data_IF_256155824101
#
_entry.id   IF_256155824101
#
_cell.length_a   1.000
_cell.length_b   1.000
_cell.length_c   1.000
_cell.angle_alpha   90.00
_cell.angle_beta   90.00
_cell.angle_gamma   90.00
#
_symmetry.space_group_name_H-M   'P 1'
#
loop_
_entity.id
_entity.type
_entity.pdbx_description
1 polymer ?
#
# COMPACT_ATOMS: atom_id res chain seq x y z
N UNK A 1 0.25 -1.02 -30.90
CA UNK A 1 1.07 -0.69 -31.61
C UNK A 1 2.88 -0.71 -30.49
N UNK A 2 3.72 -1.43 -30.59
CA UNK A 2 4.93 -1.68 -29.75
C UNK A 2 5.14 -2.64 -29.19
N UNK A 3 4.25 -3.24 -28.56
CA UNK A 3 4.17 -5.39 -28.11
C UNK A 3 4.08 -4.70 -26.69
N UNK A 4 3.52 -5.55 -25.71
CA UNK A 4 3.51 -5.54 -24.47
C UNK A 4 5.12 -5.28 -24.10
N UNK A 5 5.59 -4.65 -22.91
CA UNK A 5 7.10 -4.16 -22.83
C UNK A 5 6.62 -4.43 -21.29
N UNK A 6 7.39 -5.40 -20.47
CA UNK A 6 7.65 -5.93 -19.17
C UNK A 6 8.66 -4.98 -18.34
N UNK A 7 8.00 -4.85 -17.07
CA UNK A 7 9.30 -4.12 -16.10
C UNK A 7 8.99 -4.40 -14.72
N UNK A 8 9.71 -4.29 -13.45
CA UNK A 8 9.51 -4.42 -12.33
C UNK A 8 10.41 -3.34 -11.79
N UNK A 9 9.72 -2.91 -10.52
CA UNK A 9 10.04 -1.96 -9.85
C UNK A 9 9.47 -2.55 -8.07
N UNK A 10 10.70 -2.13 -7.39
CA UNK A 10 10.53 -2.50 -5.68
C UNK A 10 9.10 -1.95 -4.94
N UNK A 11 8.86 -0.71 -5.65
CA UNK A 11 7.37 -0.36 -4.95
C UNK A 11 6.32 -0.39 -5.62
N UNK A 12 6.00 -0.80 -6.61
CA UNK A 12 4.81 -0.97 -7.40
C UNK A 12 5.08 -2.49 -7.80
N UNK A 13 5.84 -3.41 -7.99
CA UNK A 13 5.82 -4.71 -8.21
C UNK A 13 6.01 -4.93 -10.08
N UNK A 14 5.66 -6.03 -10.45
CA UNK A 14 5.86 -6.31 -11.57
C UNK A 14 4.64 -5.42 -12.46
N UNK A 15 4.91 -4.70 -13.75
CA UNK A 15 4.00 -3.90 -14.84
C UNK A 15 4.13 -4.17 -16.09
N UNK A 16 3.36 -3.79 -17.23
CA UNK A 16 3.39 -3.62 -18.38
C UNK A 16 3.06 -2.45 -18.76
N UNK A 17 3.71 -2.02 -20.46
CA UNK A 17 3.09 -0.93 -21.10
C UNK A 17 2.65 -1.44 -22.28
N UNK A 18 1.78 -1.54 -23.14
CA UNK A 18 1.48 -1.27 -23.61
C UNK A 18 1.08 0.25 -24.51
N UNK A 19 1.63 0.43 -26.06
CA UNK A 19 1.37 1.14 -26.72
C UNK A 19 0.02 0.76 -28.08
N UNK A 20 -1.00 1.36 -27.74
CA UNK A 20 -2.24 0.98 -28.81
C UNK A 20 -2.24 1.77 -30.00
N UNK A 21 -2.08 2.92 -29.67
CA UNK A 21 -1.69 4.18 -31.27
C UNK A 21 -0.58 4.29 -31.19
N UNK A 22 -0.53 5.41 -32.85
CA UNK A 22 0.42 6.38 -32.97
C UNK A 22 0.31 7.67 -33.15
N UNK A 23 0.87 8.38 -33.38
CA UNK A 23 0.42 9.94 -33.53
C UNK A 23 0.49 10.21 -35.19
N UNK A 24 0.04 11.16 -35.46
CA UNK A 24 -0.72 11.31 -37.12
C UNK A 24 0.74 11.67 -38.00
N UNK A 25 2.31 11.77 -37.57
CA UNK A 25 3.19 11.37 -38.14
C UNK A 25 3.46 9.64 -38.37
N UNK A 26 3.17 9.08 -37.65
CA UNK A 26 2.99 7.65 -37.58
C UNK A 26 4.07 6.93 -36.86
N UNK A 27 5.15 7.50 -36.43
CA UNK A 27 6.44 7.52 -35.81
C UNK A 27 6.24 7.40 -34.33
N UNK A 28 5.40 8.25 -33.79
CA UNK A 28 5.21 8.12 -32.27
C UNK A 28 4.26 7.26 -31.31
N UNK A 29 4.58 6.62 -30.61
CA UNK A 29 4.07 5.95 -29.93
C UNK A 29 2.89 6.71 -29.20
N UNK A 30 1.47 5.90 -29.04
CA UNK A 30 1.04 6.89 -28.20
C UNK A 30 -0.35 6.09 -27.45
N UNK A 31 -1.28 6.39 -26.74
CA UNK A 31 -2.03 5.39 -26.02
C UNK A 31 -1.38 4.37 -25.17
N UNK A 32 -1.06 4.54 -24.04
CA UNK A 32 -0.20 3.57 -23.32
C UNK A 32 -1.50 3.01 -22.51
N UNK A 33 -1.28 1.75 -22.10
CA UNK A 33 -2.04 1.16 -21.53
C UNK A 33 -1.00 0.49 -20.68
N UNK A 34 -1.59 1.20 -19.33
CA UNK A 34 -0.49 0.80 -18.03
C UNK A 34 -1.30 -0.91 -17.50
N UNK A 35 -0.69 -1.78 -17.20
CA UNK A 35 -1.03 -2.87 -16.31
C UNK A 35 -0.44 -3.19 -15.45
N UNK A 36 -0.78 -3.45 -14.60
CA UNK A 36 0.21 -3.43 -12.87
C UNK A 36 -0.47 -4.95 -12.41
N UNK A 37 0.46 -6.06 -12.29
CA UNK A 37 0.45 -7.99 -12.01
C UNK A 37 -0.60 -7.83 -10.40
N UNK A 38 -0.33 -7.03 -9.70
CA UNK A 38 -1.30 -7.28 -8.36
C UNK A 38 -1.94 -6.29 -8.50
N UNK A 39 -2.86 -5.35 -9.72
CA UNK A 39 -4.33 -4.87 -10.01
C UNK A 39 -5.37 -5.72 -10.57
N UNK A 40 -6.13 -6.17 -10.08
CA UNK A 40 -7.50 -7.13 -10.65
C UNK A 40 -6.56 -7.75 -12.06
N UNK A 41 -5.62 -8.42 -11.54
CA UNK A 41 -5.07 -9.53 -12.04
C UNK A 41 -4.35 -9.04 -13.86
N UNK A 42 -3.89 -8.08 -13.83
CA UNK A 42 -3.17 -6.84 -15.18
C UNK A 42 -4.39 -6.86 -15.92
N UNK A 43 -5.35 -5.92 -14.84
CA UNK A 43 -6.65 -4.89 -15.81
C UNK A 43 -5.81 -4.09 -16.04
N UNK A 44 -5.64 -3.47 -17.61
CA UNK A 44 -5.79 -2.56 -18.78
C UNK A 44 -6.19 -1.77 -17.89
N UNK A 45 -5.30 -0.38 -17.70
CA UNK A 45 -5.65 1.11 -17.38
C UNK A 45 -5.22 1.56 -18.88
N UNK A 46 -6.20 2.11 -19.17
CA UNK A 46 -5.95 3.68 -20.33
C UNK A 46 -5.90 5.00 -19.74
N UNK A 47 -4.19 4.97 -19.60
CA UNK A 47 -3.60 5.69 -19.32
C UNK A 47 -4.44 7.06 -20.19
N UNK A 48 -4.32 7.35 -21.01
CA UNK A 48 -5.03 8.61 -22.04
C UNK A 48 -5.81 8.43 -22.01
N UNK A 49 -6.88 8.22 -21.59
CA UNK A 49 -8.35 8.27 -21.06
C UNK A 49 -8.67 8.80 -19.78
N UNK A 50 -7.99 8.06 -18.72
CA UNK A 50 -8.06 8.47 -17.18
C UNK A 50 -7.28 10.25 -17.27
N UNK A 51 -6.06 10.73 -18.17
CA UNK A 51 -5.79 11.98 -18.45
C UNK A 51 -6.92 12.48 -19.00
N UNK A 52 -7.41 11.85 -19.77
CA UNK A 52 -8.50 13.08 -20.90
C UNK A 52 -9.99 13.23 -19.66
N UNK A 53 -10.25 12.36 -19.12
CA UNK A 53 -11.32 12.59 -17.98
C UNK A 53 -11.02 13.08 -17.07
N UNK A 54 -9.79 13.40 -16.34
CA UNK A 54 -9.81 14.16 -15.38
C UNK A 54 -9.61 16.02 -16.13
N UNK A 55 -9.07 16.17 -17.33
CA UNK A 55 -9.19 17.21 -18.00
C UNK A 55 -10.23 17.47 -17.90
N UNK A 56 -11.39 16.97 -18.58
CA UNK A 56 -12.87 17.04 -18.49
C UNK A 56 -13.32 17.38 -17.20
N UNK A 57 -13.06 16.58 -15.76
CA UNK A 57 -13.28 16.82 -14.62
C UNK A 57 -12.92 18.39 -14.27
N UNK A 58 -11.74 18.72 -14.70
CA UNK A 58 -11.70 20.11 -14.09
C UNK A 58 -12.15 20.87 -14.97
N UNK A 59 -12.05 20.81 -16.46
CA UNK A 59 -13.55 21.68 -17.28
C UNK A 59 -14.12 21.95 -16.55
N UNK A 60 -14.88 20.89 -16.42
CA UNK A 60 -16.49 21.38 -15.52
C UNK A 60 -16.48 21.76 -14.13
N UNK A 61 -15.54 21.76 -13.20
CA UNK A 61 -15.38 22.34 -12.19
C UNK A 61 -14.87 23.92 -12.11
N UNK A 62 -14.30 24.42 -13.24
CA UNK A 62 -13.57 25.86 -13.61
C UNK A 62 -14.75 26.44 -14.08
N UNK A 63 -15.91 25.60 -14.64
CA UNK A 63 -17.13 26.06 -15.65
C UNK A 63 -18.37 26.29 -14.41
N UNK A 64 -17.88 25.66 -13.49
CA UNK A 64 -18.68 25.83 -12.34
C UNK A 64 -20.53 24.93 -11.99
N UNK A 65 -19.67 23.76 -13.34
CA UNK A 65 -20.72 22.44 -13.22
C UNK A 65 -20.89 21.60 -11.67
N UNK A 66 -22.77 21.51 -11.91
CA UNK A 66 -22.82 20.74 -10.50
C UNK A 66 -23.02 19.51 -10.33
N UNK A 67 -22.35 18.70 -11.63
CA UNK A 67 -22.41 16.99 -11.47
C UNK A 67 -20.89 16.67 -12.15
N UNK A 68 -19.64 17.50 -11.77
CA UNK A 68 -18.96 16.93 -12.52
C UNK A 68 -18.09 15.50 -11.94
N UNK A 69 -17.34 15.13 -12.91
CA UNK A 69 -17.11 13.29 -12.72
C UNK A 69 -16.11 13.30 -11.55
N UNK A 70 -16.16 12.94 -10.35
CA UNK A 70 -15.72 12.19 -9.00
C UNK A 70 -14.77 11.39 -9.29
N UNK A 71 -14.42 10.88 -10.40
CA UNK A 71 -13.54 9.55 -11.02
C UNK A 71 -12.46 9.38 -10.00
N UNK A 72 -11.40 8.30 -10.39
CA UNK A 72 -10.56 7.45 -9.72
C UNK A 72 -9.57 8.36 -10.93
N UNK A 73 -9.07 9.75 -10.78
CA UNK A 73 -8.06 10.33 -11.52
C UNK A 73 -6.73 10.53 -11.23
N UNK A 74 -6.10 9.21 -11.65
CA UNK A 74 -4.56 9.41 -11.07
C UNK A 74 -3.61 9.46 -11.90
N UNK A 75 -3.81 9.97 -13.11
CA UNK A 75 -3.07 9.93 -14.41
C UNK A 75 -3.48 11.25 -14.80
N UNK A 76 -2.11 12.24 -15.31
CA UNK A 76 -2.17 13.63 -15.86
C UNK A 76 -0.99 13.71 -16.89
N UNK A 77 -1.21 14.66 -17.63
CA UNK A 77 -0.13 15.05 -19.12
C UNK A 77 1.20 15.76 -18.02
N UNK A 78 2.16 15.36 -18.42
CA UNK A 78 3.33 16.32 -17.81
C UNK A 78 3.66 17.34 -19.17
N UNK A 79 4.02 18.78 -18.72
CA UNK A 79 3.81 19.79 -19.50
C UNK A 79 4.96 19.39 -20.80
N UNK A 80 4.13 19.69 -21.94
CA UNK A 80 5.01 19.31 -23.02
C UNK A 80 5.86 20.49 -23.27
N UNK A 81 6.93 20.23 -23.23
CA UNK A 81 7.99 21.21 -23.59
C UNK A 81 9.19 20.60 -25.41
N UNK A 82 8.18 21.37 -26.38
CA UNK A 82 8.62 21.27 -27.96
C UNK A 82 10.03 21.60 -27.54
N UNK A 83 11.03 22.19 -26.99
CA UNK A 83 12.20 23.16 -27.43
C UNK A 83 13.17 21.46 -26.37
N UNK A 84 12.70 20.35 -25.68
CA UNK A 84 13.13 19.13 -25.58
C UNK A 84 13.33 18.60 -26.19
N UNK A 85 12.26 18.30 -27.17
CA UNK A 85 12.16 16.91 -28.05
C UNK A 85 10.16 16.59 -27.91
N UNK A 86 10.29 15.99 -29.22
CA UNK A 86 8.78 14.86 -29.17
C UNK A 86 8.58 13.92 -28.30
N UNK A 87 8.32 14.73 -27.13
CA UNK A 87 8.26 13.16 -26.11
C UNK A 87 7.09 13.80 -25.24
N UNK A 88 5.75 12.44 -25.83
CA UNK A 88 4.98 12.80 -24.57
C UNK A 88 5.59 11.94 -23.45
N UNK A 89 5.02 12.65 -22.33
CA UNK A 89 4.98 12.32 -20.83
C UNK A 89 3.65 12.46 -20.00
N UNK A 90 3.16 11.06 -19.48
CA UNK A 90 2.74 10.99 -18.07
C UNK A 90 3.04 10.97 -17.07
N UNK A 91 2.17 11.21 -15.94
CA UNK A 91 2.42 11.06 -14.11
C UNK A 91 0.77 10.27 -13.95
N UNK A 92 1.38 9.03 -13.48
CA UNK A 92 0.15 8.22 -12.82
C UNK A 92 0.37 7.68 -11.46
N UNK A 93 -0.69 8.09 -10.78
CA UNK A 93 -0.83 7.46 -9.41
C UNK A 93 -0.71 6.10 -9.51
N UNK A 94 -0.30 4.72 -9.08
CA UNK A 94 -0.83 3.47 -8.57
C UNK A 94 -0.84 3.04 -7.06
N UNK A 95 -1.73 2.38 -6.92
CA UNK A 95 -2.23 2.31 -5.51
C UNK A 95 -1.12 1.17 -5.05
N UNK A 96 -0.27 1.33 -3.79
CA UNK A 96 0.76 0.73 -3.02
C UNK A 96 0.28 -0.71 -2.77
N UNK A 97 1.32 -1.52 -3.57
CA UNK A 97 0.82 -2.82 -3.22
C UNK A 97 0.39 -3.15 -1.81
N UNK A 98 -0.57 -3.75 -1.82
CA UNK A 98 -1.18 -4.63 -0.39
C UNK A 98 -2.33 -3.52 0.46
N UNK A 99 -2.43 -2.61 -0.43
CA UNK A 99 -3.38 -1.50 0.12
C UNK A 99 -4.21 -1.49 -0.86
N UNK A 100 -5.15 -2.37 -0.24
CA UNK A 100 -6.80 -2.03 -0.34
C UNK A 100 -7.33 -0.97 -0.38
N UNK A 101 -7.94 0.08 -1.82
CA UNK A 101 -9.07 0.75 -1.02
C UNK A 101 -10.15 0.54 -2.14
N UNK A 102 -11.17 0.77 -1.90
CA UNK A 102 -12.27 -0.26 -2.82
C UNK A 102 -12.62 0.63 -3.86
N UNK A 103 -11.59 1.22 -4.88
CA UNK A 103 -11.95 1.49 -5.84
C UNK A 103 -10.45 0.82 -7.37
N UNK A 104 -9.32 0.31 -6.14
CA UNK A 104 -8.65 -0.41 -7.10
C UNK A 104 -8.15 -1.27 -6.50
N UNK A 105 -8.36 -2.81 -6.51
CA UNK A 105 -8.13 -3.97 -5.36
C UNK A 105 -6.55 -4.29 -5.57
N UNK A 106 -5.47 -4.04 -4.71
CA UNK A 106 -3.95 -4.46 -4.98
C UNK A 106 -3.74 -5.41 -4.16
N UNK A 107 -4.42 -6.15 -4.18
CA UNK A 107 -4.20 -7.42 -3.16
C UNK A 107 -2.75 -7.96 -3.80
N UNK A 108 -2.56 -8.32 -2.70
CA UNK A 108 -1.45 -9.59 -2.83
C UNK A 108 -1.79 -11.38 -2.96
N UNK A 109 -1.39 -11.78 -4.13
CA UNK A 109 -2.03 -12.85 -3.80
C UNK A 109 -1.82 -13.85 -2.54
N UNK A 110 -2.61 -14.45 -1.83
CA UNK A 110 -2.49 -15.35 -0.57
C UNK A 110 -2.01 -16.70 -0.45
N UNK A 111 -1.26 -16.99 0.69
CA UNK A 111 -1.04 -18.47 0.46
C UNK A 111 -1.83 -19.15 1.08
N UNK A 112 -1.67 -20.70 1.28
CA UNK A 112 -2.78 -21.74 1.86
C UNK A 112 -3.58 -21.43 3.20
N UNK A 113 -2.81 -20.71 4.05
CA UNK A 113 -3.45 -20.31 5.19
C UNK A 113 -4.20 -18.83 4.87
N UNK A 114 -4.12 -18.07 3.67
CA UNK A 114 -4.99 -17.08 3.67
C UNK A 114 -4.45 -15.68 4.00
N UNK A 115 -2.83 -15.48 4.22
CA UNK A 115 -2.11 -14.55 4.05
C UNK A 115 -1.28 -14.23 3.05
N UNK A 116 -0.97 -12.95 2.73
CA UNK A 116 -0.44 -12.20 2.17
C UNK A 116 1.03 -12.47 2.09
N UNK A 117 1.95 -13.03 1.63
CA UNK A 117 3.33 -13.73 2.02
C UNK A 117 4.40 -12.40 2.22
N UNK A 118 4.76 -12.28 3.05
CA UNK A 118 6.00 -11.33 3.20
C UNK A 118 6.02 -10.94 4.85
N UNK A 119 6.14 -9.30 5.30
CA UNK A 119 6.57 -8.77 6.66
C UNK A 119 4.76 -9.14 6.80
N UNK A 120 4.26 -9.11 8.59
CA UNK A 120 2.78 -8.89 8.98
C UNK A 120 3.64 -8.38 10.61
N UNK A 121 2.40 -6.99 10.37
CA UNK A 121 3.01 -6.48 11.37
C UNK A 121 1.99 -6.77 12.94
N UNK A 122 2.49 -6.13 13.85
CA UNK A 122 1.63 -6.61 15.12
C UNK A 122 2.16 -4.91 15.47
N UNK A 123 0.89 -3.71 15.16
CA UNK A 123 1.31 -2.69 16.13
C UNK A 123 0.46 -2.93 17.34
N UNK A 124 0.97 -2.29 18.11
CA UNK A 124 0.64 -2.47 19.86
C UNK A 124 0.86 -1.43 20.82
N UNK A 125 -0.49 -0.86 21.53
CA UNK A 125 -0.06 0.25 22.36
C UNK A 125 -0.67 -0.73 23.74
N UNK A 126 0.73 -0.29 24.99
CA UNK A 126 0.86 -0.52 25.95
C UNK A 126 0.45 0.09 26.75
N UNK A 127 -0.11 0.53 27.75
CA UNK A 127 -0.91 1.55 28.89
C UNK A 127 -0.12 1.12 29.94
N UNK A 128 0.81 1.82 30.68
CA UNK A 128 1.24 2.11 32.11
C UNK A 128 0.48 1.21 33.16
N UNK A 129 0.99 0.70 33.79
CA UNK A 129 0.28 0.39 35.05
C UNK A 129 -0.16 1.37 36.12
N UNK A 130 -0.87 1.86 36.49
CA UNK A 130 -1.39 2.90 37.66
C UNK A 130 -0.69 2.88 38.40
N UNK A 131 -0.87 1.41 39.19
CA UNK A 131 -0.28 1.00 40.54
C UNK A 131 0.51 -0.71 39.78
N UNK A 132 1.62 -0.54 39.80
CA UNK A 132 2.18 -1.04 38.97
C UNK A 132 2.56 -3.10 39.85
N UNK A 133 2.10 -2.64 41.53
CA UNK A 133 2.12 -3.77 42.28
C UNK A 133 1.09 -4.35 42.41
N UNK A 134 -0.14 -3.99 41.44
CA UNK A 134 -1.34 -4.27 41.80
C UNK A 134 -2.33 -4.76 40.60
N UNK A 135 -2.04 -3.88 39.59
CA UNK A 135 -2.77 -3.63 37.88
C UNK A 135 -1.99 -4.73 36.94
N UNK A 136 -2.96 -4.76 36.22
CA UNK A 136 -2.40 -6.28 35.08
C UNK A 136 -1.99 -4.76 33.67
N UNK A 137 -1.08 -5.04 32.83
CA UNK A 137 -1.27 -4.18 31.91
C UNK A 137 -2.57 -4.13 30.75
N UNK A 138 -2.88 -3.43 30.38
CA UNK A 138 -3.85 -2.91 29.07
C UNK A 138 -2.89 -2.60 28.11
N UNK A 139 -3.79 -3.73 27.07
CA UNK A 139 -3.22 -3.84 25.50
C UNK A 139 -4.48 -3.19 24.66
N UNK A 140 -4.10 -2.34 23.25
CA UNK A 140 -4.76 -2.29 22.33
C UNK A 140 -3.73 -2.87 21.56
N UNK A 141 -4.18 -3.98 20.70
CA UNK A 141 -3.57 -4.81 19.63
C UNK A 141 -3.95 -4.72 18.40
N UNK A 142 -3.46 -4.44 17.01
CA UNK A 142 -4.05 -4.34 15.68
C UNK A 142 -2.87 -5.26 14.64
N UNK A 143 -3.16 -6.26 14.56
CA UNK A 143 -2.92 -7.40 13.55
C UNK A 143 -3.08 -7.63 12.17
N UNK A 144 -1.96 -7.18 10.91
CA UNK A 144 -2.16 -7.20 9.58
C UNK A 144 -1.19 -7.59 9.11
N UNK A 145 -1.73 -8.49 7.62
CA UNK A 145 -0.49 -8.82 6.46
C UNK A 145 -0.36 -7.80 5.87
N UNK A 146 0.52 -8.18 4.96
CA UNK A 146 1.03 -7.23 3.80
C UNK A 146 -0.08 -6.60 3.03
N UNK A 147 -0.93 -7.13 2.94
CA UNK A 147 -2.08 -7.12 2.12
C UNK A 147 -2.61 -5.69 3.46
N UNK A 148 -2.47 -5.40 4.32
CA UNK A 148 -3.62 -4.88 5.71
C UNK A 148 -4.47 -6.02 5.90
N UNK A 149 -4.22 -6.97 5.82
CA UNK A 149 -6.29 -7.81 5.98
C UNK A 149 -5.73 -8.39 7.25
N UNK A 150 -7.00 -8.34 8.19
CA UNK A 150 -7.35 -8.68 9.29
C UNK A 150 -6.38 -10.56 9.27
N UNK A 151 -6.04 -11.20 10.08
CA UNK A 151 -5.15 -12.30 10.49
C UNK A 151 -5.86 -13.27 11.54
N UNK A 152 -6.51 -14.47 10.87
CA UNK A 152 -7.65 -15.38 11.31
C UNK A 152 -7.19 -15.64 12.79
N UNK A 153 -5.69 -15.68 13.51
CA UNK A 153 -5.89 -16.31 14.93
C UNK A 153 -5.84 -15.00 16.00
N UNK A 154 -5.50 -15.31 17.06
CA UNK A 154 -5.51 -14.66 18.22
C UNK A 154 -3.91 -14.13 18.25
N UNK A 155 -3.36 -13.36 18.48
CA UNK A 155 -1.67 -13.06 18.80
C UNK A 155 -1.62 -13.21 20.64
N UNK A 156 -0.95 -13.86 21.31
CA UNK A 156 -0.73 -13.94 22.62
C UNK A 156 0.43 -13.17 22.77
N UNK A 157 -0.15 -12.68 23.73
CA UNK A 157 0.98 -11.30 24.49
C UNK A 157 1.26 -12.11 26.23
N UNK A 158 2.72 -11.79 26.62
CA UNK A 158 3.47 -12.19 27.80
C UNK A 158 4.04 -10.91 28.00
N UNK A 159 3.73 -10.58 29.32
CA UNK A 159 4.58 -9.36 29.72
C UNK A 159 5.45 -9.80 31.66
N UNK A 160 6.36 -9.34 31.51
CA UNK A 160 6.90 -9.23 32.56
C UNK A 160 6.58 -8.50 33.97
N UNK A 161 6.92 -8.63 35.14
CA UNK A 161 6.59 -7.67 36.25
C UNK A 161 6.93 -6.34 36.54
N UNK A 162 7.30 -5.75 35.32
CA UNK A 162 7.90 -3.91 35.38
C UNK A 162 7.83 -3.76 33.83
N UNK A 163 7.99 -2.89 34.07
CA UNK A 163 7.63 -1.57 33.01
C UNK A 163 9.29 -2.46 31.80
N UNK A 164 9.98 -2.55 32.20
CA UNK A 164 11.55 -2.41 31.42
C UNK A 164 11.58 -3.90 31.16
N UNK A 165 10.76 -5.15 31.46
CA UNK A 165 10.75 -6.48 30.89
C UNK A 165 10.04 -6.21 29.30
N UNK A 166 10.38 -7.39 28.82
CA UNK A 166 10.15 -7.38 26.63
C UNK A 166 8.96 -8.05 27.09
N UNK A 167 8.06 -7.98 26.25
CA UNK A 167 7.07 -7.88 25.98
C UNK A 167 6.49 -9.04 25.02
N UNK A 168 6.71 -10.39 25.22
CA UNK A 168 6.95 -11.18 24.41
C UNK A 168 5.45 -11.68 23.42
N UNK A 169 5.53 -12.04 22.32
CA UNK A 169 4.63 -12.48 21.20
C UNK A 169 4.71 -13.72 20.55
N UNK A 170 3.88 -14.30 20.91
CA UNK A 170 3.35 -15.63 20.01
C UNK A 170 2.11 -15.70 19.10
N UNK A 171 2.27 -15.95 17.68
CA UNK A 171 1.64 -15.74 16.24
C UNK A 171 2.05 -17.45 15.81
N UNK A 172 0.53 -18.16 15.46
CA UNK A 172 1.03 -19.06 14.42
C UNK A 172 1.77 -20.19 14.95
N UNK A 173 2.64 -20.15 15.92
CA UNK A 173 4.02 -20.75 16.15
C UNK A 173 5.49 -20.42 16.29
N UNK A 174 5.25 -19.36 15.83
CA UNK A 174 6.43 -18.22 15.68
C UNK A 174 6.10 -17.75 17.28
N UNK A 175 7.47 -17.08 17.61
CA UNK A 175 7.49 -16.32 18.62
C UNK A 175 8.77 -15.22 18.59
N UNK A 176 8.64 -13.94 19.53
CA UNK A 176 9.71 -13.22 19.49
C UNK A 176 8.66 -12.00 20.69
N UNK A 177 10.26 -11.26 20.88
CA UNK A 177 9.72 -10.28 21.75
C UNK A 177 10.17 -8.95 21.46
N UNK A 178 10.13 -8.33 22.51
CA UNK A 178 9.89 -6.50 22.22
C UNK A 178 11.21 -6.03 22.10
N UNK A 179 12.71 -7.09 22.42
CA UNK A 179 13.82 -6.63 22.46
C UNK A 179 14.40 -7.05 20.98
N UNK A 180 13.66 -7.75 20.48
CA UNK A 180 14.05 -7.98 18.74
C UNK A 180 14.45 -6.78 18.40
N UNK A 181 15.38 -6.43 17.87
CA UNK A 181 15.27 -5.02 17.23
C UNK A 181 15.19 -5.26 15.94
N UNK A 182 15.74 -6.50 14.98
CA UNK A 182 15.34 -6.70 13.95
C UNK A 182 14.00 -7.22 13.31
N UNK A 183 13.04 -7.40 14.67
CA UNK A 183 11.35 -7.05 14.42
C UNK A 183 10.37 -6.26 14.93
N UNK A 184 11.01 -5.47 16.09
CA UNK A 184 10.30 -4.39 16.82
C UNK A 184 10.60 -3.18 17.06
N UNK A 185 10.37 -1.90 16.73
CA UNK A 185 10.52 -1.29 17.05
C UNK A 185 9.67 -0.77 18.15
N UNK A 186 10.27 -0.37 19.30
CA UNK A 186 9.50 0.12 20.79
C UNK A 186 9.71 1.67 20.90
N UNK A 187 8.79 2.64 21.37
CA UNK A 187 8.82 3.74 21.69
C UNK A 187 8.96 3.86 23.02
N UNK A 188 9.24 4.97 23.89
CA UNK A 188 9.21 5.51 25.42
C UNK A 188 7.67 5.79 25.22
N UNK A 189 7.73 5.66 26.93
CA UNK A 189 6.41 6.27 27.32
C UNK A 189 6.03 7.43 27.13
N UNK A 190 4.87 7.93 26.70
CA UNK A 190 4.53 8.99 26.46
C UNK A 190 2.88 8.89 26.69
N UNK A 191 2.50 9.77 27.60
CA UNK A 191 1.59 10.61 28.12
C UNK A 191 0.51 8.54 28.71
N UNK A 192 1.75 8.15 29.54
CA UNK A 192 1.49 6.61 29.59
C UNK A 192 0.75 5.49 29.12
N UNK A 193 1.26 5.77 28.16
CA UNK A 193 1.12 4.60 26.82
C UNK A 193 2.24 4.64 25.62
N UNK A 194 2.62 3.49 25.57
CA UNK A 194 4.03 3.48 24.30
C UNK A 194 3.45 2.93 23.79
N UNK A 195 4.03 2.90 22.08
CA UNK A 195 3.76 2.22 20.77
C UNK A 195 5.06 1.24 21.06
N UNK A 196 4.79 -0.04 20.09
CA UNK A 196 5.37 -1.11 19.73
C UNK A 196 5.20 -1.50 18.18
N UNK A 197 5.78 -1.31 17.30
CA UNK A 197 5.59 -1.95 16.12
C UNK A 197 6.50 -3.48 15.78
N UNK A 198 5.74 -4.17 16.09
CA UNK A 198 6.25 -5.39 15.87
C UNK A 198 6.10 -6.18 14.49
N UNK A 199 6.69 -7.01 14.38
CA UNK A 199 5.97 -8.58 13.48
C UNK A 199 7.04 -9.63 12.76
N UNK A 200 6.37 -10.14 12.53
CA UNK A 200 6.98 -11.85 11.70
C UNK A 200 6.65 -11.88 10.40
N UNK A 201 7.34 -13.02 10.14
CA UNK A 201 7.25 -13.24 8.48
C UNK A 201 5.87 -14.14 8.34
N UNK A 202 4.85 -13.66 7.03
CA UNK A 202 4.08 -14.62 7.04
C UNK A 202 4.35 -15.50 5.54
N UNK A 203 4.24 -16.71 6.02
CA UNK A 203 4.79 -17.85 4.90
C UNK A 203 3.64 -18.69 4.96
#
# INVERSE_FOLDING_TARGET
VGGRQYFSDPRVGDFSITFTGKDTAGEGLTKPILQLKYIEDWKEIPVEDLVYDRVDAKDCEDHLGSNCPDGPWVSHFLQYDHSKGCKRQWQCGVPKIGKGDASLDSQRPVNEKGYAPGWCGVHVKQYQKPKPSKDQYAFEVTINDANEGKLPYKVDIYTGAIDTDPVRFAYAGQTWDSNNQSRCSVEAYDNNVRQMDCGFTCD
#
